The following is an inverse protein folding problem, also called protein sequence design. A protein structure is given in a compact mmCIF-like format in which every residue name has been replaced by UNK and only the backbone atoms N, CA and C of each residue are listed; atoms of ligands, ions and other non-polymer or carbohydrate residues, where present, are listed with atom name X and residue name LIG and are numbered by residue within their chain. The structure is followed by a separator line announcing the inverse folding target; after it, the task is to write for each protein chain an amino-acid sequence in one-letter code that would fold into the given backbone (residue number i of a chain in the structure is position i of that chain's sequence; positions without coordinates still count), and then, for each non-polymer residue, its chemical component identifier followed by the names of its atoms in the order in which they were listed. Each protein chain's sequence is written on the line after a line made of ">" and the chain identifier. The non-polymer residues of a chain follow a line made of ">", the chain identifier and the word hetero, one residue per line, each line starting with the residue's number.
data_IF_609967408722
#
_entry.id   IF_609967408722
#
_cell.length_a   1.000
_cell.length_b   1.000
_cell.length_c   1.000
_cell.angle_alpha   90.00
_cell.angle_beta   90.00
_cell.angle_gamma   90.00
#
_symmetry.space_group_name_H-M   'P 1'
#
loop_
_entity.id
_entity.type
_entity.pdbx_description
1 polymer ?
#
# COMPACT_ATOMS: atom_id res chain seq x y z
N UNK A 1 35.20 -1.36 24.78
CA UNK A 1 34.42 -1.88 24.11
C UNK A 1 33.47 -0.78 23.57
N UNK A 2 33.77 -0.39 22.47
CA UNK A 2 33.14 0.68 21.49
C UNK A 2 31.82 -0.07 21.10
N UNK A 3 30.43 0.10 21.81
CA UNK A 3 29.13 -0.33 21.37
C UNK A 3 28.91 0.56 19.79
N UNK A 4 29.35 -0.09 18.88
CA UNK A 4 28.87 0.75 17.58
C UNK A 4 27.39 1.27 17.66
N UNK A 5 27.14 2.47 17.81
CA UNK A 5 25.95 3.15 17.67
C UNK A 5 25.04 2.87 16.68
N UNK A 6 23.48 2.07 17.27
CA UNK A 6 22.89 1.43 16.07
C UNK A 6 22.97 3.19 15.05
N UNK A 7 22.60 2.49 13.69
CA UNK A 7 22.92 3.71 12.57
C UNK A 7 21.45 3.40 11.94
N UNK A 8 20.38 2.28 11.85
CA UNK A 8 18.87 1.98 11.70
C UNK A 8 18.27 3.01 11.80
N UNK A 9 18.17 3.69 12.89
CA UNK A 9 17.21 4.92 13.17
C UNK A 9 17.16 6.25 12.28
N UNK A 10 18.73 6.37 11.91
CA UNK A 10 19.11 7.27 10.86
C UNK A 10 18.43 7.05 9.95
N UNK A 11 18.79 6.14 8.91
CA UNK A 11 18.27 5.12 7.55
C UNK A 11 17.05 5.69 7.73
N UNK A 12 16.19 5.49 8.55
CA UNK A 12 14.72 5.36 8.96
C UNK A 12 13.89 6.41 8.18
N UNK A 13 14.97 8.04 9.21
CA UNK A 13 14.44 9.25 9.47
C UNK A 13 14.90 9.71 7.74
N UNK A 14 16.06 9.58 7.72
CA UNK A 14 16.47 9.70 5.90
C UNK A 14 15.36 8.83 5.06
N UNK A 15 15.07 7.97 5.22
CA UNK A 15 14.40 7.46 4.02
C UNK A 15 13.32 7.73 3.88
N UNK A 16 12.74 8.16 5.35
CA UNK A 16 11.26 8.40 5.50
C UNK A 16 11.11 10.16 4.61
N UNK A 17 11.87 10.80 4.96
CA UNK A 17 11.60 12.22 4.34
C UNK A 17 12.10 11.86 2.97
N UNK A 18 13.19 11.60 2.09
CA UNK A 18 13.11 11.08 0.85
C UNK A 18 11.83 10.78 0.13
N UNK A 19 11.42 10.13 0.77
CA UNK A 19 9.98 9.60 0.13
C UNK A 19 8.76 9.87 0.37
N UNK A 20 8.91 10.73 1.60
CA UNK A 20 8.09 12.34 2.06
C UNK A 20 8.05 13.21 1.14
N UNK A 21 8.96 13.56 0.78
CA UNK A 21 8.47 14.80 -0.44
C UNK A 21 8.14 14.50 -1.96
N UNK A 22 8.31 12.96 -2.08
CA UNK A 22 7.65 12.37 -3.41
C UNK A 22 6.08 11.97 -3.06
N UNK A 23 6.22 11.47 -1.69
CA UNK A 23 4.49 11.80 -1.30
C UNK A 23 4.49 12.90 -1.27
N UNK A 24 4.26 13.57 -1.13
CA UNK A 24 3.71 15.18 -1.08
C UNK A 24 3.41 15.73 -1.95
N UNK A 25 3.98 15.32 -3.69
CA UNK A 25 3.75 16.05 -4.87
C UNK A 25 2.72 15.06 -5.58
N UNK A 26 2.63 13.91 -5.09
CA UNK A 26 1.47 12.79 -5.10
C UNK A 26 0.24 13.15 -4.29
N UNK A 27 0.68 13.15 -2.77
CA UNK A 27 -0.90 14.12 -2.42
C UNK A 27 -1.25 14.71 -3.33
N UNK A 28 -0.59 15.93 -2.90
CA UNK A 28 -0.75 17.44 -4.06
C UNK A 28 -1.76 17.16 -5.69
N UNK A 29 -1.23 15.94 -6.48
CA UNK A 29 -2.04 15.47 -7.56
C UNK A 29 -3.53 15.17 -7.44
N UNK A 30 -3.67 14.43 -6.39
CA UNK A 30 -4.90 13.60 -6.08
C UNK A 30 -5.69 14.46 -5.31
N UNK A 31 -5.26 15.59 -4.59
CA UNK A 31 -6.94 16.79 -4.12
C UNK A 31 -6.54 17.19 -5.51
N UNK A 32 -6.22 17.82 -6.36
CA UNK A 32 -6.24 18.73 -7.49
C UNK A 32 -7.13 18.17 -8.33
N UNK A 33 -6.84 16.25 -8.56
CA UNK A 33 -7.86 15.73 -9.13
C UNK A 33 -8.94 15.76 -8.88
N UNK A 34 -9.30 15.36 -7.30
CA UNK A 34 -10.59 15.27 -6.09
C UNK A 34 -11.54 16.39 -6.71
N UNK A 35 -10.72 17.48 -6.52
CA UNK A 35 -11.22 18.96 -7.09
C UNK A 35 -12.09 19.21 -7.97
N UNK A 36 -11.43 18.60 -9.19
CA UNK A 36 -11.82 18.83 -10.52
C UNK A 36 -12.94 18.05 -10.46
N UNK A 37 -13.24 16.72 -9.73
CA UNK A 37 -14.28 15.32 -9.97
C UNK A 37 -15.03 16.01 -9.21
N UNK A 38 -15.01 16.72 -8.16
CA UNK A 38 -16.20 17.51 -7.36
C UNK A 38 -17.21 18.80 -8.03
N UNK A 39 -16.08 19.70 -8.86
CA UNK A 39 -16.50 20.50 -9.92
C UNK A 39 -17.18 19.89 -11.02
N UNK A 40 -16.86 18.70 -11.55
CA UNK A 40 -17.54 18.76 -12.82
C UNK A 40 -18.89 17.69 -11.75
N UNK A 41 -19.22 16.90 -10.95
CA UNK A 41 -20.42 16.31 -10.38
C UNK A 41 -21.44 17.42 -9.76
N UNK A 42 -20.71 18.62 -9.52
CA UNK A 42 -21.84 19.64 -9.33
C UNK A 42 -22.61 19.90 -10.50
N UNK A 43 -21.82 20.08 -11.55
CA UNK A 43 -22.92 20.14 -12.97
C UNK A 43 -23.40 19.27 -13.60
N UNK A 44 -23.19 18.22 -13.11
CA UNK A 44 -23.91 16.76 -13.51
C UNK A 44 -25.05 15.97 -12.36
N UNK A 45 -24.41 16.68 -11.56
CA UNK A 45 -25.68 16.04 -10.59
C UNK A 45 -25.91 14.85 -9.98
N UNK A 46 -24.45 14.50 -9.99
CA UNK A 46 -24.22 12.79 -10.25
C UNK A 46 -23.77 12.76 -8.26
N UNK A 47 -23.28 11.67 -7.71
CA UNK A 47 -23.04 11.22 -6.66
C UNK A 47 -20.97 11.16 -6.95
N UNK A 48 -20.82 11.60 -5.84
CA UNK A 48 -19.09 11.18 -6.15
C UNK A 48 -18.39 10.26 -5.13
N UNK A 49 -17.60 9.58 -5.29
CA UNK A 49 -16.72 9.20 -3.87
C UNK A 49 -15.74 9.96 -3.10
N UNK A 50 -16.06 9.40 -1.92
CA UNK A 50 -15.27 10.69 -1.28
C UNK A 50 -13.94 10.59 -0.95
N UNK A 51 -12.91 11.52 -1.00
CA UNK A 51 -11.53 11.81 -1.11
C UNK A 51 -11.01 10.38 -0.53
N UNK A 52 -11.54 9.77 0.91
CA UNK A 52 -10.72 8.80 1.39
C UNK A 52 -10.87 7.68 0.70
N UNK A 53 -11.57 7.47 -0.22
CA UNK A 53 -11.60 6.00 -0.84
C UNK A 53 -10.64 6.19 -2.22
N UNK A 54 -11.13 7.39 -2.63
CA UNK A 54 -10.08 7.53 -4.34
C UNK A 54 -8.65 7.87 -3.73
N UNK A 55 -8.04 8.41 -2.75
CA UNK A 55 -6.68 7.99 -2.16
C UNK A 55 -6.52 7.20 -1.53
N UNK A 56 -6.94 6.21 -0.80
CA UNK A 56 -6.88 4.97 -0.23
C UNK A 56 -6.57 4.32 -1.73
N UNK A 57 -7.18 4.07 -2.55
CA UNK A 57 -6.94 2.82 -3.69
C UNK A 57 -5.55 3.79 -4.40
N UNK A 58 -4.83 4.90 -4.52
CA UNK A 58 -4.43 5.74 -5.41
C UNK A 58 -2.94 5.43 -4.37
N UNK A 59 -3.37 5.63 -2.97
CA UNK A 59 -1.72 5.28 -2.13
C UNK A 59 -0.97 3.55 -2.39
N UNK A 60 -2.06 2.92 -2.66
CA UNK A 60 -1.53 1.37 -2.82
C UNK A 60 -0.57 0.78 -3.56
N UNK A 61 -1.27 2.04 -4.96
CA UNK A 61 -0.03 1.87 -5.96
C UNK A 61 0.92 2.77 -5.90
N UNK A 62 1.07 4.21 -5.53
CA UNK A 62 1.79 4.44 -4.94
C UNK A 62 3.07 4.08 -4.21
N UNK A 63 2.63 3.16 -3.68
CA UNK A 63 3.51 2.61 -2.28
C UNK A 63 4.14 1.18 -2.91
N UNK A 64 3.20 0.67 -3.57
CA UNK A 64 3.96 -0.06 -4.49
C UNK A 64 5.15 0.26 -5.26
N UNK A 65 4.87 1.17 -5.86
CA UNK A 65 5.94 1.88 -6.65
C UNK A 65 7.14 1.92 -6.10
N UNK A 66 7.29 3.03 -4.76
CA UNK A 66 8.30 3.56 -3.95
C UNK A 66 8.78 2.23 -3.10
N UNK A 67 8.40 1.21 -2.99
CA UNK A 67 8.55 0.13 -2.60
C UNK A 67 9.52 -1.11 -3.77
N UNK A 68 9.55 -0.98 -4.89
CA UNK A 68 10.12 -1.51 -6.31
C UNK A 68 11.35 -0.18 -5.99
N UNK A 69 11.47 0.84 -6.08
CA UNK A 69 12.26 1.96 -6.38
C UNK A 69 13.75 1.56 -5.02
N UNK A 70 12.96 1.60 -3.95
CA UNK A 70 13.75 1.05 -2.88
C UNK A 70 14.93 0.35 -3.00
N UNK A 71 14.44 -0.89 -3.61
CA UNK A 71 15.41 -1.85 -3.57
C UNK A 71 16.61 -1.32 -4.79
N UNK A 72 16.14 -0.52 -5.58
CA UNK A 72 17.03 0.15 -6.82
C UNK A 72 17.74 1.00 -6.36
N UNK A 73 17.44 2.12 -5.79
CA UNK A 73 18.00 3.10 -5.55
C UNK A 73 18.65 3.76 -3.65
N UNK A 74 17.64 2.96 -3.08
CA UNK A 74 18.10 3.00 -1.58
C UNK A 74 19.07 2.40 -0.79
N UNK A 75 18.94 0.99 -1.45
CA UNK A 75 19.72 0.27 -1.31
C UNK A 75 21.44 0.58 -1.39
N UNK A 76 21.55 0.41 -2.98
CA UNK A 76 22.80 0.82 -3.04
C UNK A 76 23.63 2.09 -2.61
N UNK A 77 22.60 3.21 -2.38
CA UNK A 77 23.09 4.32 -1.96
C UNK A 77 23.39 4.12 -0.70
N UNK A 78 22.92 3.83 0.19
CA UNK A 78 22.97 3.85 1.79
C UNK A 78 24.32 2.66 2.07
N UNK A 79 24.38 1.66 1.35
CA UNK A 79 25.24 0.41 1.05
C UNK A 79 26.66 1.15 1.09
N UNK A 80 26.74 1.96 -0.40
CA UNK A 80 27.77 2.74 -0.93
C UNK A 80 28.69 4.04 0.13
N UNK A 81 27.29 4.55 1.25
CA UNK A 81 27.68 5.15 2.29
C UNK A 81 28.16 4.66 3.48
N UNK A 82 28.38 3.30 3.62
CA UNK A 82 29.30 2.52 4.88
C UNK A 82 28.22 2.12 5.35
N UNK A 83 26.52 2.20 5.55
CA UNK A 83 25.62 1.28 6.24
C UNK A 83 25.49 0.05 5.68
N UNK A 84 25.39 -0.77 7.04
CA UNK A 84 25.62 -1.97 6.79
C UNK A 84 23.97 -2.59 6.40
N UNK A 85 24.09 -3.91 5.55
CA UNK A 85 22.79 -4.03 5.02
C UNK A 85 21.62 -4.03 5.95
N UNK A 86 21.92 -4.94 7.00
CA UNK A 86 21.04 -5.20 8.47
C UNK A 86 20.50 -4.09 8.89
N UNK A 87 21.16 -2.81 8.87
CA UNK A 87 20.93 -1.62 9.31
C UNK A 87 19.82 -0.94 7.90
N UNK A 88 20.12 -1.01 6.92
CA UNK A 88 19.05 -0.27 5.56
C UNK A 88 17.81 -1.28 6.26
N UNK A 89 18.04 -2.41 6.21
CA UNK A 89 16.97 -3.41 6.26
C UNK A 89 15.79 -3.16 7.29
N UNK A 90 16.73 -2.85 8.51
CA UNK A 90 15.99 -2.60 9.79
C UNK A 90 14.81 -1.03 9.09
N UNK A 91 16.00 -0.12 8.88
CA UNK A 91 15.57 1.51 8.92
C UNK A 91 14.84 1.67 7.60
N UNK A 92 14.85 0.91 6.81
CA UNK A 92 13.58 0.69 5.49
C UNK A 92 12.19 0.47 6.09
N UNK A 93 12.40 -0.83 6.47
CA UNK A 93 10.81 -1.49 7.21
C UNK A 93 10.27 -0.18 7.97
N UNK A 94 11.62 0.50 8.88
CA UNK A 94 10.51 1.30 9.77
C UNK A 94 10.47 2.63 9.10
N UNK A 95 11.25 2.87 8.35
CA UNK A 95 10.82 4.55 7.76
C UNK A 95 9.55 4.15 6.90
N UNK A 96 9.42 3.10 6.10
CA UNK A 96 8.34 2.75 5.09
C UNK A 96 6.99 2.51 6.15
N UNK A 97 6.82 2.08 6.83
CA UNK A 97 5.87 2.05 8.06
C UNK A 97 5.33 3.34 8.47
N UNK A 98 6.66 4.27 8.75
CA UNK A 98 6.09 5.47 8.93
C UNK A 98 5.49 6.14 7.97
N UNK A 99 5.73 6.17 6.84
CA UNK A 99 5.33 6.68 5.80
C UNK A 99 3.98 5.86 5.37
N UNK A 100 3.64 4.90 5.66
CA UNK A 100 2.24 4.53 5.64
C UNK A 100 1.17 4.74 6.71
N UNK A 101 1.11 5.68 7.68
CA UNK A 101 1.19 6.02 8.81
C UNK A 101 0.80 7.52 8.35
N UNK A 102 1.71 8.42 7.56
CA UNK A 102 1.39 9.64 7.40
C UNK A 102 0.76 9.88 6.77
N UNK A 103 0.75 9.18 5.92
CA UNK A 103 -0.06 8.83 4.54
C UNK A 103 -1.26 8.98 4.93
N UNK A 104 -1.64 8.22 5.97
CA UNK A 104 -3.42 7.65 6.27
C UNK A 104 -3.56 8.44 7.33
N UNK A 105 -2.94 9.41 7.97
CA UNK A 105 -3.02 10.35 8.91
C UNK A 105 -3.54 11.90 7.69
N UNK A 106 -2.89 12.12 6.81
CA UNK A 106 -3.08 13.09 6.17
C UNK A 106 -4.08 12.91 5.00
N UNK A 107 -4.35 11.98 4.55
CA UNK A 107 -5.85 11.57 4.06
C UNK A 107 -6.92 11.63 4.67
N UNK A 108 -6.60 11.08 5.85
CA UNK A 108 -7.99 11.63 7.09
C UNK A 108 -8.10 13.11 7.82
N UNK A 109 -7.15 13.60 7.44
CA UNK A 109 -7.31 15.24 7.67
C UNK A 109 -7.95 15.54 6.65
N UNK A 110 -7.77 15.79 5.52
CA UNK A 110 -8.05 16.07 3.85
C UNK A 110 -9.89 15.66 3.97
N UNK A 111 -10.28 14.08 4.11
CA UNK A 111 -11.47 13.98 4.19
C UNK A 111 -12.40 14.49 5.32
N UNK A 112 -11.41 15.43 6.68
CA UNK A 112 -12.03 15.58 7.51
C UNK A 112 -12.37 17.42 6.88
N UNK A 113 -12.06 17.73 6.47
CA UNK A 113 -11.69 18.75 5.39
C UNK A 113 -12.68 18.65 4.39
N UNK A 114 -12.76 17.69 3.40
CA UNK A 114 -13.44 17.88 2.73
C UNK A 114 -14.98 17.87 3.13
N UNK A 115 -15.46 16.90 3.95
CA UNK A 115 -17.06 16.47 5.06
C UNK A 115 -17.29 17.63 5.17
N UNK A 116 -16.24 19.03 6.18
CA UNK A 116 -16.74 20.16 6.53
C UNK A 116 -17.10 20.88 5.52
N UNK A 117 -16.32 21.26 4.32
CA UNK A 117 -16.23 22.05 3.11
C UNK A 117 -18.20 21.90 2.63
N UNK A 118 -18.11 20.58 2.83
CA UNK A 118 -19.31 20.29 1.56
C UNK A 118 -21.04 19.91 2.15
N UNK A 119 -20.56 19.78 4.08
CA UNK A 119 -21.81 20.54 4.91
C UNK A 119 -21.92 22.43 5.21
N UNK A 120 -20.61 22.67 5.14
CA UNK A 120 -20.41 23.81 5.75
C UNK A 120 -21.23 24.69 4.57
N UNK A 121 -20.96 24.19 3.42
CA UNK A 121 -21.15 25.37 1.94
C UNK A 121 -22.98 25.07 1.27
N UNK A 122 -23.00 23.53 2.63
CA UNK A 122 -24.86 23.22 1.96
C UNK A 122 -24.70 23.16 0.49
N UNK A 123 -23.45 22.07 -0.06
CA UNK A 123 -23.57 21.58 -1.53
C UNK A 123 -24.61 20.39 -1.52
N UNK A 124 -25.22 20.38 -2.29
CA UNK A 124 -25.94 19.11 -2.96
C UNK A 124 -25.04 17.85 -3.34
N UNK A 125 -24.13 17.85 -2.58
CA UNK A 125 -23.17 16.55 -2.80
C UNK A 125 -23.56 15.29 -1.80
N UNK A 126 -24.13 14.07 -2.74
CA UNK A 126 -24.21 12.68 -2.08
C UNK A 126 -22.59 12.21 -2.05
N UNK A 127 -21.62 12.43 -0.78
CA UNK A 127 -20.76 11.49 -0.29
C UNK A 127 -20.75 10.03 -0.59
N UNK A 128 -20.74 9.46 -1.14
CA UNK A 128 -20.44 8.02 -1.32
C UNK A 128 -18.79 7.44 -0.62
N UNK A 129 -19.45 6.52 0.53
CA UNK A 129 -18.13 6.06 1.47
C UNK A 129 -18.02 4.57 1.33
N UNK A 130 -19.01 4.06 0.77
CA UNK A 130 -18.92 2.92 0.01
C UNK A 130 -17.99 2.75 -1.45
N UNK A 131 -16.76 2.24 -1.17
CA UNK A 131 -16.08 1.99 -2.45
C UNK A 131 -17.24 1.13 -3.36
N UNK A 132 -18.29 1.24 -4.05
CA UNK A 132 -18.94 0.50 -5.04
C UNK A 132 -18.01 1.28 -6.70
N UNK A 133 -17.10 1.01 -6.55
CA UNK A 133 -15.92 0.80 -7.72
C UNK A 133 -16.97 -0.78 -8.60
N UNK A 134 -17.75 -0.40 -9.01
CA UNK A 134 -18.68 -0.91 -9.99
C UNK A 134 -18.37 -0.71 -10.90
N UNK A 135 -16.74 -1.06 -11.20
CA UNK A 135 -16.31 -1.34 -12.55
C UNK A 135 -17.41 -2.85 -12.60
N UNK A 136 -18.13 -2.26 -14.00
CA UNK A 136 -18.89 -3.22 -14.46
C UNK A 136 -17.92 -4.29 -15.57
N UNK A 137 -17.30 -5.32 -14.50
CA UNK A 137 -16.41 -6.08 -14.94
C UNK A 137 -17.57 -7.26 -15.88
N UNK A 138 -17.48 -7.22 -16.57
CA UNK A 138 -17.67 -8.23 -17.97
C UNK A 138 -16.43 -8.90 -17.45
N UNK A 139 -16.64 -10.50 -17.57
CA UNK A 139 -16.08 -11.61 -17.18
C UNK A 139 -14.72 -11.73 -17.48
N UNK A 140 -14.14 -10.63 -18.09
CA UNK A 140 -12.35 -10.37 -17.93
C UNK A 140 -11.76 -10.46 -16.61
N UNK A 141 -10.60 -11.66 -16.84
CA UNK A 141 -9.90 -12.09 -15.80
C UNK A 141 -9.21 -10.90 -15.04
N UNK A 142 -9.01 -10.19 -16.19
CA UNK A 142 -8.27 -9.10 -15.74
C UNK A 142 -9.02 -8.08 -15.04
N UNK A 143 -9.86 -7.93 -15.23
CA UNK A 143 -10.28 -6.52 -14.40
C UNK A 143 -10.81 -7.33 -12.92
N UNK A 144 -10.96 -8.14 -12.66
CA UNK A 144 -11.66 -9.22 -11.38
C UNK A 144 -10.11 -9.15 -10.50
N UNK A 145 -8.94 -9.53 -11.11
CA UNK A 145 -7.92 -8.96 -10.73
C UNK A 145 -7.45 -7.70 -10.20
N UNK A 146 -7.15 -6.76 -10.80
CA UNK A 146 -7.16 -5.29 -10.73
C UNK A 146 -8.16 -5.11 -9.61
N UNK A 147 -9.15 -5.36 -9.52
CA UNK A 147 -10.44 -5.14 -8.56
C UNK A 147 -9.96 -5.42 -7.05
N UNK A 148 -9.44 -7.05 -6.48
CA UNK A 148 -9.67 -7.51 -5.97
C UNK A 148 -8.29 -6.91 -4.93
N UNK A 149 -7.08 -6.62 -6.01
CA UNK A 149 -6.03 -6.17 -5.03
C UNK A 149 -5.76 -4.64 -5.03
N UNK A 150 -6.48 -3.78 -5.67
CA UNK A 150 -6.23 -2.19 -5.45
C UNK A 150 -7.64 -2.01 -4.64
N UNK A 151 -8.48 -2.29 -5.40
CA UNK A 151 -9.72 -1.46 -4.03
C UNK A 151 -10.01 -2.17 -3.23
N UNK A 152 -9.73 -1.33 -1.84
CA UNK A 152 -10.22 -1.10 -0.67
C UNK A 152 -11.60 -1.82 -0.33
N UNK A 153 -11.19 -3.03 0.86
CA UNK A 153 -12.05 -3.70 1.84
C UNK A 153 -13.31 -2.82 2.39
N UNK A 154 -14.58 -3.01 2.55
CA UNK A 154 -15.41 -1.92 3.02
C UNK A 154 -14.78 -1.63 4.26
N UNK A 155 -14.28 -2.52 5.25
CA UNK A 155 -13.87 -2.09 6.54
C UNK A 155 -12.59 -1.04 6.24
N UNK A 156 -11.86 -1.38 5.36
CA UNK A 156 -10.49 -0.14 5.19
C UNK A 156 -11.08 1.16 4.95
N UNK A 157 -12.34 0.91 3.85
CA UNK A 157 -13.12 2.64 3.84
C UNK A 157 -13.75 2.95 4.45
N UNK A 158 -13.80 2.12 5.96
CA UNK A 158 -14.52 2.66 7.03
C UNK A 158 -13.80 4.47 8.06
N UNK A 159 -12.68 4.40 7.19
CA UNK A 159 -12.40 6.11 7.73
C UNK A 159 -12.05 6.47 8.91
N UNK A 160 -12.55 7.14 9.61
CA UNK A 160 -12.64 7.53 10.82
C UNK A 160 -12.41 6.40 11.95
N UNK A 161 -12.85 5.32 11.63
CA UNK A 161 -12.90 4.35 12.65
C UNK A 161 -11.25 3.48 13.18
N UNK A 162 -11.08 3.72 14.30
CA UNK A 162 -9.92 3.01 14.41
C UNK A 162 -9.35 1.96 13.67
N UNK A 163 -10.33 0.96 13.90
CA UNK A 163 -10.11 -0.33 13.05
C UNK A 163 -9.98 0.08 11.39
N UNK A 164 -10.67 1.02 11.19
CA UNK A 164 -10.58 1.65 9.48
C UNK A 164 -8.93 2.07 9.18
N UNK A 165 -8.47 2.63 9.81
CA UNK A 165 -7.31 3.85 9.91
C UNK A 165 -6.56 2.36 10.47
N UNK A 166 -6.10 1.17 10.99
CA UNK A 166 -5.33 0.35 11.34
C UNK A 166 -5.22 -0.43 9.87
N UNK A 167 -6.05 -0.72 9.13
CA UNK A 167 -6.61 -1.50 8.33
C UNK A 167 -5.88 -1.04 7.24
N UNK A 168 -6.55 0.35 7.25
CA UNK A 168 -6.11 1.58 5.67
C UNK A 168 -4.27 1.64 5.91
N UNK A 169 -3.71 1.60 7.17
CA UNK A 169 -2.13 1.70 7.29
C UNK A 169 -1.48 0.28 6.71
N UNK A 170 -1.79 -0.63 7.20
CA UNK A 170 -1.40 -1.89 7.53
C UNK A 170 -1.26 -2.46 5.17
N UNK A 171 -2.81 -2.42 4.77
CA UNK A 171 -3.16 -2.20 3.38
C UNK A 171 -1.58 -1.71 2.73
N UNK A 172 -1.50 -0.24 2.67
CA UNK A 172 -0.48 0.55 2.35
C UNK A 172 0.99 -0.07 2.27
N UNK A 173 1.29 -0.08 4.02
CA UNK A 173 2.31 -1.14 4.57
C UNK A 173 2.65 -2.47 3.43
N UNK A 174 1.70 -2.94 3.38
CA UNK A 174 1.79 -4.93 2.61
C UNK A 174 2.11 -3.99 0.94
N UNK A 175 1.86 -3.22 0.79
CA UNK A 175 1.81 -2.72 -0.87
C UNK A 175 3.28 -2.25 -1.50
N UNK A 176 3.76 -1.18 -0.22
CA UNK A 176 4.84 -1.55 -0.05
C UNK A 176 6.45 -2.91 0.13
N UNK A 177 5.74 -3.25 0.96
CA UNK A 177 6.60 -4.13 1.43
C UNK A 177 6.87 -5.48 -0.11
N UNK A 178 5.43 -5.42 -0.40
CA UNK A 178 5.62 -6.69 -1.75
C UNK A 178 6.16 -6.33 -2.78
N UNK A 179 5.92 -4.41 -2.99
CA UNK A 179 7.14 -3.56 -4.20
C UNK A 179 8.48 -3.92 -3.87
N UNK A 180 8.52 -3.97 -2.55
CA UNK A 180 9.97 -3.88 -2.51
C UNK A 180 10.81 -5.42 -2.44
N UNK A 181 9.87 -6.21 -1.86
CA UNK A 181 9.95 -7.65 -2.61
C UNK A 181 10.59 -8.26 -4.06
N UNK A 182 9.78 -7.60 -4.60
CA UNK A 182 9.57 -7.59 -6.09
C UNK A 182 10.79 -6.61 -6.59
N UNK A 183 11.20 -5.78 -6.59
CA UNK A 183 12.32 -4.89 -6.48
C UNK A 183 13.69 -5.16 -6.14
N UNK A 184 13.83 -6.14 -4.97
CA UNK A 184 14.95 -6.73 -4.65
C UNK A 184 15.27 -8.03 -5.32
N UNK A 185 14.06 -8.81 -5.83
CA UNK A 185 14.52 -9.92 -6.59
C UNK A 185 14.72 -9.67 -7.98
N UNK A 186 14.19 -9.02 -8.40
CA UNK A 186 15.06 -8.30 -9.81
C UNK A 186 16.07 -7.79 -9.13
N UNK A 187 16.20 -6.94 -8.76
CA UNK A 187 17.93 -6.41 -8.56
C UNK A 187 18.95 -7.22 -8.35
N UNK A 188 18.36 -8.41 -7.40
CA UNK A 188 19.37 -9.77 -7.17
C UNK A 188 19.69 -10.99 -8.41
N UNK A 189 18.73 -11.13 -8.95
CA UNK A 189 18.53 -11.92 -10.08
C UNK A 189 18.79 -11.89 -11.42
N UNK A 190 18.14 -10.59 -11.67
CA UNK A 190 17.92 -10.35 -13.55
C UNK A 190 16.70 -12.04 -13.91
N UNK A 191 15.78 -11.53 -14.73
CA UNK A 191 15.22 -12.19 -15.85
C UNK A 191 14.46 -13.21 -15.29
N UNK A 192 14.09 -14.02 -15.20
CA UNK A 192 13.33 -15.17 -14.89
C UNK A 192 12.86 -15.09 -13.40
N UNK A 193 13.76 -15.63 -12.60
CA UNK A 193 13.39 -15.51 -10.93
C UNK A 193 12.71 -14.07 -10.62
N UNK A 194 12.91 -12.69 -11.04
CA UNK A 194 12.20 -11.59 -10.90
C UNK A 194 11.00 -11.82 -11.43
N UNK A 195 10.10 -12.46 -12.55
CA UNK A 195 9.52 -12.73 -12.94
C UNK A 195 8.69 -13.16 -11.87
N UNK A 196 9.28 -14.71 -11.18
CA UNK A 196 8.55 -15.36 -10.13
C UNK A 196 7.98 -14.87 -9.62
N UNK A 197 9.05 -13.58 -8.63
CA UNK A 197 8.10 -12.75 -7.71
C UNK A 197 7.32 -12.45 -8.00
N UNK A 198 6.95 -11.71 -8.90
CA UNK A 198 5.47 -10.75 -9.64
C UNK A 198 4.39 -12.13 -9.30
N UNK A 199 4.47 -13.36 -10.08
CA UNK A 199 3.31 -14.53 -9.57
C UNK A 199 3.23 -14.33 -8.10
N UNK A 200 4.56 -14.85 -7.40
CA UNK A 200 4.48 -14.98 -5.99
C UNK A 200 3.80 -13.74 -5.27
N UNK A 201 3.99 -12.36 -5.73
CA UNK A 201 3.81 -11.35 -4.87
C UNK A 201 1.66 -11.28 -4.89
N UNK A 202 1.04 -11.74 -6.50
CA UNK A 202 -0.30 -11.61 -6.64
C UNK A 202 -0.90 -12.87 -5.31
N UNK A 203 -0.51 -13.84 -5.45
CA UNK A 203 -0.62 -14.84 -4.62
C UNK A 203 -0.93 -14.39 -3.24
N UNK A 204 0.85 -13.77 -2.79
CA UNK A 204 0.38 -13.03 -1.32
C UNK A 204 -0.70 -11.93 -1.23
N UNK A 205 -0.64 -10.97 -2.33
CA UNK A 205 -2.09 -10.52 -2.72
C UNK A 205 -3.56 -11.07 -1.86
N UNK A 206 -3.63 -12.22 -2.98
CA UNK A 206 -4.87 -12.75 -2.82
C UNK A 206 -5.05 -13.41 -1.19
N UNK A 207 -3.99 -13.80 -0.53
CA UNK A 207 -3.82 -14.46 0.67
C UNK A 207 -4.66 -13.01 1.86
N UNK A 208 -3.92 -12.08 1.31
CA UNK A 208 -4.09 -11.01 2.33
C UNK A 208 -5.66 -10.50 2.12
N UNK A 209 -5.94 -10.24 0.90
CA UNK A 209 -7.67 -9.87 0.71
C UNK A 209 -8.15 -10.92 1.04
N UNK A 210 -8.03 -12.26 0.91
CA UNK A 210 -9.40 -13.43 1.25
C UNK A 210 -9.02 -13.18 2.96
N UNK A 211 -8.40 -12.79 3.83
CA UNK A 211 -8.62 -12.15 5.22
C UNK A 211 -9.54 -11.45 5.64
N UNK A 212 -9.69 -10.49 4.57
CA UNK A 212 -10.36 -9.20 4.82
C UNK A 212 -12.19 -9.60 4.06
N UNK A 213 -12.41 -10.59 3.89
CA UNK A 213 -13.39 -11.26 2.86
C UNK A 213 -14.59 -10.52 1.71
N UNK A 214 -12.86 -9.81 0.66
CA UNK A 214 -13.16 -9.68 -0.31
C UNK A 214 -12.77 -10.90 -1.58
N UNK A 215 -14.02 -10.60 -2.01
CA UNK A 215 -14.22 -11.90 -3.10
C UNK A 215 -12.83 -11.72 -3.67
N UNK A 216 -11.89 -13.20 -3.96
CA UNK A 216 -11.09 -13.15 -4.54
C UNK A 216 -11.61 -14.03 -5.94
N UNK A 217 -11.04 -13.32 -6.95
CA UNK A 217 -11.44 -13.58 -8.33
C UNK A 217 -10.60 -15.06 -9.06
N UNK A 218 -11.45 -15.83 -9.31
CA UNK A 218 -10.79 -17.38 -9.71
C UNK A 218 -9.14 -17.32 -10.45
N UNK A 219 -8.26 -17.04 -9.84
CA UNK A 219 -6.84 -16.98 -10.06
C UNK A 219 -6.10 -18.29 -10.59
N UNK A 220 -6.71 -19.43 -9.66
CA UNK A 220 -5.89 -21.00 -9.89
C UNK A 220 -7.90 -21.69 -8.95
N UNK A 221 -7.96 -23.57 -9.97
CA UNK A 221 -8.62 -24.01 -9.30
C UNK A 221 -8.89 -24.10 -7.73
N UNK A 222 -7.57 -23.70 -7.12
CA UNK A 222 -7.10 -23.86 -5.99
C UNK A 222 -7.85 -22.51 -5.20
N UNK A 223 -8.13 -21.50 -5.63
CA UNK A 223 -9.51 -20.16 -5.36
C UNK A 223 -10.65 -20.10 -4.98
N UNK A 224 -11.31 -21.76 -5.38
CA UNK A 224 -12.55 -22.15 -4.72
C UNK A 224 -12.27 -23.27 -3.10
N UNK A 225 -10.66 -22.98 -3.19
CA UNK A 225 -10.65 -24.08 -1.63
C UNK A 225 -10.33 -22.60 -0.49
N UNK A 226 -10.08 -21.49 -0.78
CA UNK A 226 -9.63 -20.28 0.01
C UNK A 226 -11.02 -19.39 -0.27
N UNK A 227 -12.07 -20.01 -0.10
CA UNK A 227 -13.59 -20.00 -0.07
C UNK A 227 -14.00 -18.93 1.31
N UNK A 228 -14.06 -17.65 1.18
CA UNK A 228 -14.68 -16.62 2.32
C UNK A 228 -14.97 -17.50 3.90
N UNK A 229 -13.03 -17.55 3.91
CA UNK A 229 -12.98 -17.75 5.21
C UNK A 229 -13.50 -16.26 6.62
N UNK A 230 -14.91 -16.26 6.73
CA UNK A 230 -15.52 -15.09 8.02
C UNK A 230 -14.63 -15.34 8.65
N UNK A 231 -13.25 -14.71 9.14
CA UNK A 231 -12.73 -15.34 10.40
C UNK A 231 -12.86 -14.11 11.11
N UNK A 232 -12.74 -14.34 12.24
CA UNK A 232 -13.06 -13.31 13.46
C UNK A 232 -11.90 -12.02 13.41
N UNK A 233 -12.14 -10.62 13.12
CA UNK A 233 -11.69 -9.61 12.97
C UNK A 233 -10.40 -9.80 13.23
N UNK A 234 -10.16 -10.35 14.69
CA UNK A 234 -8.72 -10.74 15.42
C UNK A 234 -7.51 -11.37 14.79
N UNK A 235 -8.52 -12.70 14.00
CA UNK A 235 -7.92 -13.37 13.21
C UNK A 235 -7.35 -12.73 11.96
N UNK A 236 -7.81 -12.44 11.38
CA UNK A 236 -7.82 -11.30 9.98
C UNK A 236 -6.43 -10.58 10.27
N UNK A 237 -6.79 -9.49 11.06
CA UNK A 237 -5.41 -9.28 11.71
C UNK A 237 -4.41 -9.28 11.39
N UNK A 238 -4.06 -10.72 12.76
CA UNK A 238 -3.17 -11.65 13.04
C UNK A 238 -2.68 -12.16 11.60
N UNK A 239 -3.51 -12.69 10.76
CA UNK A 239 -3.10 -13.16 9.40
C UNK A 239 -2.51 -12.71 8.60
N UNK A 240 -3.05 -10.76 8.68
CA UNK A 240 -2.11 -9.72 7.54
C UNK A 240 -0.85 -9.43 8.34
N UNK A 241 -0.78 -9.03 9.69
CA UNK A 241 0.53 -8.82 10.07
C UNK A 241 2.00 -10.43 9.98
N UNK A 242 0.93 -11.51 9.76
CA UNK A 242 2.05 -12.87 9.56
C UNK A 242 2.06 -13.11 8.07
N UNK A 243 1.22 -12.46 6.96
CA UNK A 243 1.75 -12.36 5.88
C UNK A 243 3.05 -11.31 5.61
N UNK A 244 2.54 -10.12 6.13
CA UNK A 244 3.91 -8.83 6.15
C UNK A 244 5.10 -9.58 6.28
N UNK A 245 5.16 -9.94 8.05
CA UNK A 245 6.32 -10.37 8.50
C UNK A 245 7.03 -11.62 7.16
N UNK A 246 6.23 -12.35 6.83
CA UNK A 246 6.66 -13.46 5.67
C UNK A 246 7.16 -12.58 4.57
N UNK A 247 6.53 -12.00 4.06
CA UNK A 247 7.25 -11.07 3.14
C UNK A 247 8.76 -10.42 3.25
N UNK A 248 8.59 -9.31 4.23
CA UNK A 248 9.51 -8.83 5.43
C UNK A 248 11.20 -10.37 5.41
N UNK A 249 10.45 -11.75 5.48
CA UNK A 249 11.75 -12.46 5.70
C UNK A 249 11.88 -12.85 4.23
N UNK A 250 11.63 -12.82 3.63
CA UNK A 250 11.74 -12.89 1.78
C UNK A 250 12.37 -12.39 1.75
N UNK A 251 12.02 -10.70 1.87
CA UNK A 251 13.48 -9.89 1.36
C UNK A 251 14.17 -9.58 2.47
N UNK A 252 14.52 -10.02 3.48
CA UNK A 252 15.67 -10.13 4.41
C UNK A 252 17.12 -11.27 4.12
N UNK A 253 16.16 -12.28 3.59
CA UNK A 253 16.54 -13.26 3.01
C UNK A 253 17.17 -13.04 1.44
N UNK A 254 16.68 -12.36 0.34
CA UNK A 254 17.08 -11.54 -0.81
C UNK A 254 18.05 -11.00 -0.29
N UNK A 255 18.04 -10.20 0.85
CA UNK A 255 19.10 -8.69 0.41
C UNK A 255 20.19 -9.45 1.10
N UNK A 256 20.50 -10.02 2.57
CA UNK A 256 21.61 -10.57 2.86
C UNK A 256 22.91 -10.89 1.96
N UNK A 257 22.33 -11.41 0.74
CA UNK A 257 23.98 -11.54 -0.12
C UNK A 257 24.23 -10.93 -1.05
N UNK A 258 23.42 -9.94 -1.52
CA UNK A 258 23.10 -9.30 -3.01
C UNK A 258 24.43 -8.86 -3.11
N UNK A 259 25.38 -8.81 -4.53
CA UNK A 259 26.43 -8.28 -4.77
C UNK A 259 25.95 -6.38 -5.18
N UNK A 260 26.39 -5.44 -4.93
CA UNK A 260 26.19 -4.45 -4.65
C UNK A 260 26.73 -4.38 -7.13
N UNK A 261 25.95 -3.35 -7.71
CA UNK A 261 26.06 -3.00 -8.78
C UNK A 261 26.17 -1.85 -8.87
N UNK A 262 27.32 -1.11 -9.18
CA UNK A 262 27.48 0.15 -9.28
C UNK A 262 27.16 0.67 -10.58
#
# INVERSE_FOLDING_TARGET
>A
MNTKKAVYPKVAVDSFMAQGVWTLFFLGIIVLVQIIQHVLALNTGNSNTSFFVSAHVSSRIYMLVIGIIAAYSFLPYYVQNGVTRKDYFKGAALGSFALAIAITLVTLLLTGLEHLLVNGLNLPLVLESSSAIELEAEEVFIANLIQTLIVPSPLEASGFSLIGISLATLGKYFYYVVGWMIGSAYYRYNGLVGLGTILLSILLGMVYSSFWGTPVGVFLPFGRLLLSLTLPMAASFLGSVLVIGFILCCIRHLTKRVPIKA
#
